data_IF_010137266968
#
_entry.id   IF_010137266968
#
_cell.length_a   1.000
_cell.length_b   1.000
_cell.length_c   1.000
_cell.angle_alpha   90.00
_cell.angle_beta   90.00
_cell.angle_gamma   90.00
#
_symmetry.space_group_name_H-M   'P 1'
#
loop_
_entity.id
_entity.type
_entity.pdbx_description
1 polymer ?
#
# COMPACT_ATOMS: atom_id res chain seq x y z
N UNK A 1 36.85 62.20 -27.48
CA UNK A 1 35.96 61.81 -28.61
C UNK A 1 35.60 60.54 -27.54
N UNK A 2 34.52 60.42 -27.48
CA UNK A 2 34.09 59.03 -26.24
C UNK A 2 32.81 58.83 -27.02
N UNK A 3 33.40 57.22 -27.57
CA UNK A 3 32.57 56.09 -28.12
C UNK A 3 32.32 54.82 -26.89
N UNK A 4 31.19 55.15 -26.49
CA UNK A 4 30.33 54.24 -25.83
C UNK A 4 29.14 53.84 -26.83
N UNK A 5 29.47 52.34 -26.73
CA UNK A 5 28.31 51.30 -27.51
C UNK A 5 27.57 50.93 -26.54
N UNK A 6 26.36 51.24 -26.62
CA UNK A 6 24.95 51.32 -26.11
C UNK A 6 25.07 49.54 -26.60
N UNK A 7 25.32 48.07 -26.04
CA UNK A 7 24.85 47.36 -26.12
C UNK A 7 23.14 47.09 -26.08
N UNK A 8 22.28 47.43 -27.33
CA UNK A 8 20.83 46.88 -26.81
C UNK A 8 20.71 45.72 -25.61
N UNK A 9 20.02 45.33 -25.10
CA UNK A 9 19.16 43.74 -24.77
C UNK A 9 18.51 43.56 -25.24
N UNK A 10 18.82 42.40 -25.88
CA UNK A 10 17.79 41.33 -26.65
C UNK A 10 16.65 40.67 -25.87
N UNK A 11 15.69 41.49 -25.66
CA UNK A 11 14.57 40.75 -25.31
C UNK A 11 14.11 39.72 -25.86
N UNK A 12 14.20 38.67 -25.53
CA UNK A 12 13.93 37.42 -25.91
C UNK A 12 12.04 37.06 -25.72
N UNK A 13 11.42 37.50 -27.09
CA UNK A 13 9.64 37.28 -26.60
C UNK A 13 9.76 35.92 -26.72
N UNK A 14 9.18 35.24 -25.78
CA UNK A 14 9.00 33.88 -26.05
C UNK A 14 7.02 33.55 -26.72
N UNK A 15 7.46 32.89 -27.92
CA UNK A 15 5.91 32.95 -28.55
C UNK A 15 4.85 32.40 -27.82
N UNK A 16 3.72 33.11 -27.44
CA UNK A 16 2.74 33.02 -26.85
C UNK A 16 1.56 31.89 -27.50
N UNK A 17 2.17 30.36 -27.77
CA UNK A 17 1.47 29.73 -28.92
C UNK A 17 1.92 27.93 -27.89
N UNK A 18 1.75 27.86 -27.22
CA UNK A 18 1.68 26.12 -26.80
C UNK A 18 1.06 26.18 -25.35
N UNK A 19 -0.15 25.99 -25.16
CA UNK A 19 -0.73 25.77 -23.93
C UNK A 19 -0.86 25.03 -23.04
N UNK A 20 -1.07 25.57 -21.57
CA UNK A 20 -0.58 24.28 -20.71
C UNK A 20 -1.56 23.30 -20.36
N UNK A 21 -2.40 22.69 -21.63
CA UNK A 21 -2.80 21.59 -21.30
C UNK A 21 -1.91 20.49 -21.80
N UNK A 22 -0.69 20.55 -21.81
CA UNK A 22 0.21 19.28 -21.85
C UNK A 22 0.61 18.66 -21.11
N UNK A 23 1.51 19.86 -20.10
CA UNK A 23 1.81 19.47 -19.01
C UNK A 23 1.36 18.81 -17.54
N UNK A 24 0.02 19.48 -18.02
CA UNK A 24 -1.01 18.88 -16.65
C UNK A 24 -0.88 17.19 -16.40
N UNK A 25 -1.25 16.58 -18.18
CA UNK A 25 -1.09 15.26 -18.27
C UNK A 25 0.08 14.37 -17.89
N UNK A 26 0.81 15.06 -18.40
CA UNK A 26 2.21 14.34 -17.86
C UNK A 26 2.30 14.30 -15.91
N UNK A 27 2.09 15.63 -15.43
CA UNK A 27 2.44 15.10 -13.85
C UNK A 27 1.31 14.22 -13.37
N UNK A 28 0.07 14.26 -13.82
CA UNK A 28 -1.01 13.73 -13.45
C UNK A 28 -0.72 12.25 -13.86
N UNK A 29 -0.07 12.00 -15.03
CA UNK A 29 0.24 10.39 -15.30
C UNK A 29 1.14 9.80 -14.56
N UNK A 30 2.42 10.65 -13.96
CA UNK A 30 3.52 10.35 -13.10
C UNK A 30 3.36 10.21 -12.15
N UNK A 31 2.40 10.94 -11.19
CA UNK A 31 1.91 10.89 -10.04
C UNK A 31 1.03 9.48 -10.03
N UNK A 32 -0.10 9.44 -10.87
CA UNK A 32 -0.65 7.82 -11.22
C UNK A 32 -0.14 6.41 -11.40
N UNK A 33 0.50 6.64 -12.10
CA UNK A 33 2.26 5.76 -11.42
C UNK A 33 2.32 5.29 -11.04
N UNK A 34 3.13 6.33 -9.75
CA UNK A 34 3.53 6.33 -8.26
C UNK A 34 2.76 5.30 -7.12
N UNK A 35 1.44 6.14 -7.72
CA UNK A 35 0.05 5.75 -6.51
C UNK A 35 0.35 4.41 -6.81
N UNK A 36 -0.16 3.60 -8.49
CA UNK A 36 -0.25 2.23 -9.06
C UNK A 36 0.88 1.48 -8.12
N UNK A 37 1.91 1.73 -8.10
CA UNK A 37 3.22 0.95 -7.85
C UNK A 37 3.30 0.91 -6.85
N UNK A 38 2.88 1.54 -5.70
CA UNK A 38 2.43 1.68 -3.67
C UNK A 38 1.34 1.03 -3.90
N UNK A 39 0.29 0.75 -4.71
CA UNK A 39 -0.88 -0.09 -4.37
C UNK A 39 -0.43 -1.57 -5.11
N UNK A 40 0.60 -2.29 -5.80
CA UNK A 40 0.99 -3.18 -5.92
C UNK A 40 1.79 -3.79 -5.20
N UNK A 41 2.52 -2.98 -4.95
CA UNK A 41 3.51 -3.39 -3.24
C UNK A 41 2.73 -3.36 -1.98
N UNK A 42 1.83 -2.71 -1.81
CA UNK A 42 0.37 -3.12 -0.87
C UNK A 42 0.52 -4.33 -0.78
N UNK A 43 -0.43 -4.53 -2.21
CA UNK A 43 -1.12 -6.07 -2.52
C UNK A 43 -0.43 -7.51 -2.24
N UNK A 44 0.80 -6.76 -2.66
CA UNK A 44 2.12 -8.07 -2.23
C UNK A 44 1.93 -8.35 -0.89
N UNK A 45 2.14 -7.67 -0.15
CA UNK A 45 2.13 -7.48 1.08
C UNK A 45 1.24 -7.75 2.18
N UNK A 46 -0.14 -7.54 1.54
CA UNK A 46 -1.01 -8.81 1.87
C UNK A 46 -1.41 -9.78 1.62
N UNK A 47 -0.89 -10.08 0.56
CA UNK A 47 -0.29 -11.65 -0.15
C UNK A 47 0.58 -12.30 0.74
N UNK A 48 1.65 -12.22 0.85
CA UNK A 48 2.38 -12.59 1.74
C UNK A 48 2.11 -12.97 3.34
N UNK A 49 1.45 -11.62 3.48
CA UNK A 49 0.48 -11.62 4.83
C UNK A 49 -0.39 -12.86 4.79
N UNK A 50 -1.52 -13.09 4.20
CA UNK A 50 -2.83 -14.19 4.13
C UNK A 50 -1.50 -15.54 4.23
N UNK A 51 -0.87 -15.14 2.97
CA UNK A 51 -0.26 -16.65 2.49
C UNK A 51 0.36 -17.78 4.07
N UNK A 52 1.24 -17.17 5.03
CA UNK A 52 2.18 -16.86 5.94
C UNK A 52 0.97 -17.29 6.79
N UNK A 53 -0.16 -16.60 7.16
CA UNK A 53 -1.32 -17.02 7.77
C UNK A 53 -2.11 -18.46 7.96
N UNK A 54 -2.40 -18.53 6.41
CA UNK A 54 -2.95 -20.03 6.23
C UNK A 54 -1.54 -21.22 6.40
N UNK A 55 -0.83 -20.48 6.16
CA UNK A 55 0.65 -21.28 6.38
C UNK A 55 0.62 -22.08 7.66
N UNK A 56 0.62 -20.88 8.47
CA UNK A 56 0.94 -21.35 10.23
C UNK A 56 -0.20 -22.10 10.48
N UNK A 57 -1.53 -21.57 10.47
CA UNK A 57 -3.05 -22.22 10.87
C UNK A 57 -2.96 -23.16 10.47
N UNK A 58 -2.70 -24.53 8.78
CA UNK A 58 -2.62 -25.61 8.62
C UNK A 58 -1.48 -26.08 8.98
N UNK A 59 0.10 -25.82 9.77
CA UNK A 59 0.70 -26.43 10.04
C UNK A 59 0.39 -27.49 11.19
N UNK A 60 0.71 -28.13 11.40
CA UNK A 60 0.44 -29.52 12.07
C UNK A 60 1.76 -29.55 13.57
N UNK A 61 2.24 -29.11 12.93
CA UNK A 61 3.72 -29.16 14.37
C UNK A 61 3.41 -27.83 15.56
N UNK A 62 3.48 -28.00 16.36
CA UNK A 62 3.05 -26.97 17.58
C UNK A 62 4.71 -26.56 17.51
N UNK A 63 4.84 -25.53 16.87
CA UNK A 63 5.50 -24.10 16.53
C UNK A 63 5.23 -23.03 17.63
N UNK A 64 6.13 -22.42 18.20
CA UNK A 64 5.72 -21.24 18.99
C UNK A 64 5.42 -20.14 17.85
N UNK A 65 5.14 -20.31 16.86
CA UNK A 65 4.61 -19.39 15.98
C UNK A 65 3.02 -19.47 15.88
N UNK A 66 2.81 -20.44 16.22
CA UNK A 66 1.16 -20.65 16.45
C UNK A 66 0.85 -20.35 17.77
N UNK A 67 1.86 -20.58 18.61
CA UNK A 67 1.34 -20.42 20.10
C UNK A 67 1.60 -18.83 20.27
N UNK A 68 2.35 -17.89 19.64
CA UNK A 68 2.14 -16.78 19.67
C UNK A 68 0.82 -16.28 18.75
N UNK A 69 0.33 -16.50 17.82
CA UNK A 69 -1.43 -16.66 17.00
C UNK A 69 -1.85 -16.77 18.01
N UNK A 70 -2.23 -17.69 18.68
CA UNK A 70 -3.31 -17.78 19.36
C UNK A 70 -2.92 -17.39 20.77
N UNK A 71 -2.14 -17.14 21.50
CA UNK A 71 -1.45 -17.01 22.96
C UNK A 71 -2.26 -14.88 22.66
N UNK A 72 -2.09 -14.25 21.93
CA UNK A 72 -2.60 -12.99 22.03
C UNK A 72 -3.94 -12.82 21.81
N UNK A 73 -5.06 -13.66 21.88
CA UNK A 73 -6.01 -13.87 20.79
C UNK A 73 -7.21 -13.96 21.70
N UNK A 74 -7.09 -14.31 22.85
CA UNK A 74 -8.11 -14.66 24.08
C UNK A 74 -8.59 -13.74 25.68
N UNK A 75 -8.58 -12.46 24.28
CA UNK A 75 -9.66 -11.94 25.38
C UNK A 75 -8.47 -10.86 26.64
N UNK A 76 -7.75 -10.17 25.91
CA UNK A 76 -6.59 -8.71 27.20
C UNK A 76 -7.43 -8.09 26.39
N UNK A 77 -7.85 -6.53 27.96
CA UNK A 77 -7.82 -5.61 27.94
C UNK A 77 -6.13 -5.09 27.39
N UNK A 78 -6.28 -4.07 26.21
CA UNK A 78 -5.26 -3.31 26.03
C UNK A 78 -4.25 -2.43 26.99
N UNK A 79 -3.23 -2.18 27.34
CA UNK A 79 -2.57 -1.55 28.50
C UNK A 79 -2.50 -0.18 27.48
N UNK A 80 -2.92 0.93 28.45
CA UNK A 80 -3.05 2.30 27.88
C UNK A 80 -1.49 2.36 26.99
N UNK A 81 -1.50 3.25 25.75
CA UNK A 81 -0.48 3.77 25.14
C UNK A 81 0.22 2.39 24.25
N UNK A 82 -0.24 1.26 24.14
CA UNK A 82 -0.36 0.31 23.27
C UNK A 82 -0.73 0.73 21.69
N UNK A 83 -0.05 -0.23 20.38
CA UNK A 83 -0.33 0.00 19.61
C UNK A 83 -1.72 -0.15 19.26
N UNK A 84 -2.49 0.44 18.22
CA UNK A 84 -3.71 0.79 18.60
C UNK A 84 -4.98 -0.83 17.15
N UNK A 85 -3.83 -1.11 16.41
CA UNK A 85 -3.94 -2.39 15.58
C UNK A 85 -3.20 -3.27 15.95
N UNK A 86 -3.89 -4.54 16.16
CA UNK A 86 -3.32 -6.02 16.28
C UNK A 86 -3.10 -6.44 14.81
N UNK A 87 -2.09 -7.27 14.80
CA UNK A 87 -1.89 -8.13 12.94
C UNK A 87 -3.42 -8.76 12.91
N UNK A 88 -3.99 -9.34 14.12
CA UNK A 88 -5.28 -9.54 13.85
C UNK A 88 -5.88 -8.81 12.91
N UNK A 89 -6.64 -7.66 13.57
CA UNK A 89 -7.50 -6.42 13.28
C UNK A 89 -7.38 -6.17 11.97
N UNK A 90 -6.05 -6.30 11.46
CA UNK A 90 -6.37 -6.48 9.60
C UNK A 90 -7.20 -7.53 8.76
N UNK A 91 -6.98 -8.50 9.52
CA UNK A 91 -7.64 -9.95 8.91
C UNK A 91 -9.51 -9.84 9.32
N UNK A 92 -10.10 -10.69 7.85
CA UNK A 92 -11.53 -10.63 8.10
C UNK A 92 -11.91 -11.21 8.96
N UNK A 93 -13.53 -11.17 9.54
CA UNK A 93 -13.89 -11.55 10.68
C UNK A 93 -14.15 -13.20 9.76
N UNK A 94 -13.98 -14.05 10.86
CA UNK A 94 -14.28 -15.34 10.91
C UNK A 94 -12.97 -16.31 9.89
N UNK A 95 -12.05 -15.57 10.15
CA UNK A 95 -10.62 -16.14 9.06
C UNK A 95 -10.34 -17.87 9.45
N UNK A 96 -10.83 -17.37 10.65
CA UNK A 96 -10.10 -18.89 12.08
C UNK A 96 -10.59 -20.15 11.35
N UNK A 97 -12.05 -20.73 11.22
CA UNK A 97 -12.94 -21.47 11.21
C UNK A 97 -12.31 -21.52 8.99
N UNK A 98 -12.13 -20.66 8.27
CA UNK A 98 -11.74 -21.10 6.99
C UNK A 98 -10.42 -21.15 6.61
N UNK A 99 -9.23 -21.22 7.38
CA UNK A 99 -8.29 -21.61 7.04
C UNK A 99 -8.05 -23.32 6.49
N UNK A 100 -8.79 -24.19 7.08
CA UNK A 100 -8.85 -25.55 6.43
C UNK A 100 -9.35 -25.63 5.23
N UNK A 101 -10.41 -24.81 4.95
CA UNK A 101 -11.19 -24.88 3.60
C UNK A 101 -10.54 -24.42 2.64
N UNK A 102 -9.41 -25.02 2.01
CA UNK A 102 -9.03 -24.20 0.51
C UNK A 102 -9.78 -23.17 -0.20
N UNK A 103 -11.12 -23.51 -0.68
CA UNK A 103 -11.70 -22.65 -1.23
C UNK A 103 -12.21 -21.26 -0.58
N UNK A 104 -12.78 -21.77 0.66
CA UNK A 104 -13.13 -20.73 1.49
C UNK A 104 -11.92 -19.55 1.84
N UNK A 105 -10.87 -20.44 1.72
CA UNK A 105 -9.57 -19.31 2.12
C UNK A 105 -9.16 -18.77 1.30
N UNK A 106 -9.31 -19.27 0.08
CA UNK A 106 -8.87 -18.44 -1.49
C UNK A 106 -9.55 -17.10 -1.77
N UNK A 107 -11.16 -17.58 -1.68
CA UNK A 107 -12.21 -16.51 -1.84
C UNK A 107 -12.19 -15.43 -0.46
N UNK A 108 -11.53 -15.69 0.61
CA UNK A 108 -11.50 -14.42 1.69
C UNK A 108 -10.58 -13.86 1.55
N UNK A 109 -9.10 -14.41 0.71
CA UNK A 109 -7.92 -14.09 0.50
C UNK A 109 -7.87 -12.87 -0.65
N UNK A 110 -8.47 -13.61 -1.83
CA UNK A 110 -8.40 -12.31 -2.81
C UNK A 110 -9.26 -10.88 -2.35
N UNK A 111 -10.52 -11.61 -1.67
CA UNK A 111 -11.31 -9.85 -0.84
C UNK A 111 -10.26 -9.04 0.03
N UNK A 112 -9.44 -10.04 1.03
CA UNK A 112 -8.89 -9.24 1.82
C UNK A 112 -7.55 -8.50 0.84
N UNK A 113 -7.20 -9.00 0.14
CA UNK A 113 -5.80 -8.32 -1.13
C UNK A 113 -6.26 -7.35 -1.83
N UNK A 114 -7.64 -7.54 -2.61
CA UNK A 114 -7.94 -6.33 -3.17
C UNK A 114 -8.66 -5.31 -2.37
N UNK A 115 -8.70 -5.29 -0.87
CA UNK A 115 -9.01 -4.54 0.01
C UNK A 115 -8.58 -2.87 -0.29
N UNK A 116 -9.32 -1.97 -0.46
CA UNK A 116 -8.62 -0.46 -1.22
C UNK A 116 -8.44 -0.37 0.42
N UNK A 117 -7.32 0.42 0.81
CA UNK A 117 -6.86 1.13 2.12
C UNK A 117 -8.16 2.48 1.89
N UNK A 118 -8.61 2.98 3.17
CA UNK A 118 -9.38 3.67 3.32
C UNK A 118 -8.63 5.06 3.40
#
# INVERSE_FOLDING_TARGET
MAYDEQKQQETYSFPAQYGTKHAKHMITGSVDNFKNKVRDVLKNIRKLKWNWTGHIMRTTKKKWTKDVLEWYLRNGKRKRGGEIKRWEDDLPKGWRGSTRDREKWQKLGEAYVDRRPD
#
